data_IF_509827306741
#
_entry.id   IF_509827306741
#
_cell.length_a   1.000
_cell.length_b   1.000
_cell.length_c   1.000
_cell.angle_alpha   90.00
_cell.angle_beta   90.00
_cell.angle_gamma   90.00
#
_symmetry.space_group_name_H-M   'P 1'
#
loop_
_entity.id
_entity.type
_entity.pdbx_description
1 polymer ?
#
# COMPACT_ATOMS: atom_id res chain seq x y z
N UNK A 1 -1.15 1.88 -19.87
CA UNK A 1 -0.79 0.66 -18.91
C UNK A 1 0.46 -0.01 -19.09
N UNK A 2 0.29 -0.84 -20.97
CA UNK A 2 1.71 -1.61 -20.81
C UNK A 2 2.93 -0.56 -21.20
N UNK A 3 3.48 0.55 -21.57
CA UNK A 3 4.01 1.68 -21.16
C UNK A 3 4.46 1.84 -20.30
N UNK A 4 3.63 2.25 -18.95
CA UNK A 4 4.07 2.92 -17.79
C UNK A 4 4.52 1.01 -16.98
N UNK A 5 3.61 0.31 -17.27
CA UNK A 5 4.70 -1.22 -16.67
C UNK A 5 6.19 -1.41 -17.34
N UNK A 6 5.96 -1.10 -18.59
CA UNK A 6 7.63 -1.50 -19.19
C UNK A 6 8.59 -0.45 -18.35
N UNK A 7 7.80 0.78 -18.46
CA UNK A 7 9.20 1.45 -17.45
C UNK A 7 9.36 1.44 -16.05
N UNK A 8 8.21 0.91 -14.88
CA UNK A 8 8.36 0.50 -13.83
C UNK A 8 9.57 -1.05 -13.55
N UNK A 9 9.15 -1.61 -14.84
CA UNK A 9 9.78 -3.03 -14.77
C UNK A 9 11.57 -2.19 -15.08
N UNK A 10 11.97 -1.62 -15.98
CA UNK A 10 13.01 -1.51 -16.61
C UNK A 10 14.07 -0.45 -15.59
N UNK A 11 13.72 0.42 -14.53
CA UNK A 11 14.20 0.81 -13.58
C UNK A 11 15.20 0.02 -12.64
N UNK A 12 14.59 -1.02 -12.03
CA UNK A 12 14.97 -1.94 -11.44
C UNK A 12 15.65 -2.96 -11.76
N UNK A 13 15.40 -3.29 -12.90
CA UNK A 13 16.51 -4.24 -13.64
C UNK A 13 17.57 -3.13 -13.94
N UNK A 14 17.42 -1.70 -14.78
CA UNK A 14 18.39 -1.34 -14.49
C UNK A 14 20.04 -0.56 -13.37
N UNK A 15 19.02 -0.82 -12.33
CA UNK A 15 19.81 -0.58 -10.93
C UNK A 15 20.33 -2.16 -11.03
N UNK A 16 19.77 -3.15 -10.83
CA UNK A 16 20.78 -4.57 -10.92
C UNK A 16 21.49 -4.33 -11.33
N UNK A 17 21.23 -4.37 -12.94
CA UNK A 17 22.23 -5.06 -13.87
C UNK A 17 23.61 -3.63 -13.61
N UNK A 18 23.50 -2.37 -13.41
CA UNK A 18 24.31 -1.47 -13.12
C UNK A 18 25.32 -1.98 -11.91
N UNK A 19 24.58 -2.92 -10.87
CA UNK A 19 25.26 -2.71 -9.84
C UNK A 19 25.88 -4.15 -9.61
N UNK A 20 25.36 -4.92 -11.02
CA UNK A 20 26.13 -6.19 -11.39
C UNK A 20 27.46 -5.99 -12.14
N UNK A 21 27.33 -4.96 -13.06
CA UNK A 21 28.28 -5.19 -13.70
C UNK A 21 29.97 -4.03 -12.56
N UNK A 22 29.28 -3.01 -12.43
CA UNK A 22 30.01 -2.47 -11.19
C UNK A 22 30.79 -3.42 -10.45
N UNK A 23 30.30 -4.59 -9.77
CA UNK A 23 30.99 -5.53 -9.27
C UNK A 23 31.52 -6.55 -10.01
N UNK A 24 31.76 -6.57 -11.46
CA UNK A 24 32.00 -7.60 -12.29
C UNK A 24 33.39 -6.76 -12.49
N UNK A 25 33.37 -5.29 -12.48
CA UNK A 25 34.77 -4.33 -13.04
C UNK A 25 35.27 -4.25 -12.04
N UNK A 26 35.18 -4.55 -10.69
CA UNK A 26 35.87 -4.53 -9.84
C UNK A 26 35.73 -3.18 -9.27
N UNK A 27 34.80 -2.28 -9.42
CA UNK A 27 34.49 -1.03 -8.87
C UNK A 27 33.57 -1.02 -7.62
N UNK A 28 33.05 -1.86 -7.37
CA UNK A 28 32.43 -2.19 -6.09
C UNK A 28 33.00 -3.50 -5.75
N UNK A 29 32.58 -3.55 -4.36
CA UNK A 29 33.15 -4.22 -3.78
C UNK A 29 31.59 -5.64 -3.70
N UNK A 30 31.82 -6.95 -3.53
CA UNK A 30 30.96 -7.90 -3.20
C UNK A 30 30.92 -8.22 -1.76
N UNK A 31 29.82 -7.46 -0.83
CA UNK A 31 30.03 -7.74 0.70
C UNK A 31 28.18 -7.58 0.82
N UNK A 32 27.98 -8.11 2.21
CA UNK A 32 26.92 -8.11 2.37
C UNK A 32 25.50 -7.63 2.39
N UNK A 33 25.97 -6.11 2.17
CA UNK A 33 25.08 -4.83 2.16
C UNK A 33 25.26 -4.67 0.80
N UNK A 34 25.77 -4.97 -0.70
CA UNK A 34 25.86 -5.00 -1.48
C UNK A 34 24.75 -6.05 -2.30
N UNK A 35 25.22 -7.45 -1.55
CA UNK A 35 24.10 -8.73 -1.86
C UNK A 35 22.75 -8.25 -1.04
N UNK A 36 22.53 -7.53 0.01
CA UNK A 36 21.12 -6.90 0.82
C UNK A 36 20.59 -5.68 -0.42
N UNK A 37 21.10 -4.95 -1.28
CA UNK A 37 21.04 -4.48 -2.02
C UNK A 37 20.10 -5.02 -3.28
N UNK A 38 21.13 -5.68 -3.81
CA UNK A 38 20.62 -6.69 -4.67
C UNK A 38 19.37 -7.62 -4.68
N UNK A 39 19.16 -8.24 -3.51
CA UNK A 39 17.87 -8.93 -2.51
C UNK A 39 17.10 -7.81 -2.77
N UNK A 40 17.00 -6.43 -2.09
CA UNK A 40 15.63 -5.77 -2.09
C UNK A 40 15.53 -5.69 -3.53
N UNK A 41 16.19 -5.33 -4.67
CA UNK A 41 15.47 -5.07 -5.75
C UNK A 41 14.85 -6.15 -6.46
N UNK A 42 15.23 -7.34 -6.26
CA UNK A 42 15.11 -8.52 -6.69
C UNK A 42 13.39 -8.62 -5.45
N UNK A 43 13.02 -8.20 -4.72
CA UNK A 43 12.00 -8.38 -4.32
C UNK A 43 11.15 -7.17 -4.83
N UNK A 44 11.43 -5.87 -4.93
CA UNK A 44 10.48 -4.83 -5.53
C UNK A 44 10.22 -5.45 -6.54
N UNK A 45 11.15 -6.05 -7.79
CA UNK A 45 10.65 -6.70 -8.92
C UNK A 45 9.83 -7.48 -8.84
N UNK A 46 9.57 -8.81 -8.19
CA UNK A 46 8.78 -9.47 -7.78
C UNK A 46 7.77 -9.21 -7.18
N UNK A 47 7.50 -8.10 -6.16
CA UNK A 47 6.39 -7.71 -5.91
C UNK A 47 5.25 -6.76 -7.11
N UNK A 48 6.27 -6.65 -7.58
CA UNK A 48 5.61 -5.52 -8.57
C UNK A 48 5.04 -6.44 -9.83
N UNK A 49 5.73 -7.45 -10.30
CA UNK A 49 5.46 -8.59 -11.11
C UNK A 49 4.00 -9.34 -10.43
N UNK A 50 3.94 -9.85 -8.95
CA UNK A 50 3.02 -9.98 -8.32
C UNK A 50 1.59 -9.26 -8.59
N UNK A 51 1.89 -7.82 -8.53
CA UNK A 51 0.52 -6.64 -8.28
C UNK A 51 0.29 -6.35 -9.41
N UNK A 52 1.00 -6.85 -11.14
CA UNK A 52 0.52 -6.88 -12.57
C UNK A 52 -0.48 -8.41 -12.02
N UNK A 53 -0.01 -9.67 -12.27
CA UNK A 53 -0.74 -10.54 -12.17
C UNK A 53 -2.16 -10.31 -11.63
N UNK A 54 -1.91 -9.69 -9.97
CA UNK A 54 -3.33 -9.86 -9.45
C UNK A 54 -3.91 -8.80 -10.35
N UNK A 55 -3.72 -7.63 -10.91
CA UNK A 55 -3.95 -6.33 -11.71
C UNK A 55 -5.17 -7.12 -12.57
N UNK A 56 -4.07 -8.15 -13.54
CA UNK A 56 -4.87 -8.50 -14.81
C UNK A 56 -5.53 -10.12 -14.30
N UNK A 57 -5.58 -10.30 -13.26
CA UNK A 57 -6.97 -11.49 -13.00
C UNK A 57 -7.71 -10.74 -12.89
N UNK A 58 -8.04 -9.63 -11.94
CA UNK A 58 -8.76 -8.77 -11.50
C UNK A 58 -9.89 -8.43 -12.66
N UNK A 59 -9.29 -7.74 -13.47
CA UNK A 59 -9.63 -7.38 -15.28
C UNK A 59 -10.79 -8.21 -15.78
N UNK A 60 -10.01 -9.38 -15.89
CA UNK A 60 -10.61 -10.74 -16.41
C UNK A 60 -11.92 -11.20 -15.87
N UNK A 61 -11.96 -10.72 -14.56
CA UNK A 61 -13.01 -10.95 -13.35
C UNK A 61 -12.42 -12.71 -12.96
N UNK A 62 -11.16 -13.07 -13.46
CA UNK A 62 -10.96 -14.55 -13.04
C UNK A 62 -10.04 -14.94 -12.01
N UNK A 63 -10.53 -13.33 -10.65
CA UNK A 63 -9.86 -13.78 -9.30
C UNK A 63 -10.72 -14.44 -8.53
N UNK A 64 -10.73 -15.31 -7.99
CA UNK A 64 -11.16 -16.58 -7.04
C UNK A 64 -10.89 -15.49 -5.71
N UNK A 65 -12.20 -15.05 -4.94
CA UNK A 65 -11.95 -15.10 -3.73
C UNK A 65 -12.67 -15.61 -2.43
N UNK A 66 -12.04 -16.29 -1.68
CA UNK A 66 -11.96 -17.06 -0.72
C UNK A 66 -12.71 -16.15 0.51
N UNK A 67 -14.36 -15.99 0.39
CA UNK A 67 -14.74 -15.16 1.51
C UNK A 67 -15.35 -16.15 2.43
N UNK A 68 -15.39 -15.38 3.37
CA UNK A 68 -16.04 -16.10 4.83
C UNK A 68 -16.47 -15.18 5.83
N UNK A 69 -16.63 -15.28 6.95
CA UNK A 69 -17.03 -14.68 8.68
C UNK A 69 -15.52 -14.02 8.57
N UNK A 70 -15.03 -12.63 8.70
CA UNK A 70 -13.94 -12.24 8.95
C UNK A 70 -14.39 -11.06 10.20
N UNK A 71 -13.34 -11.07 11.79
CA UNK A 71 -13.26 -10.09 12.39
C UNK A 71 -12.05 -9.05 11.83
N UNK A 72 -12.83 -7.91 11.32
CA UNK A 72 -12.05 -6.89 11.08
C UNK A 72 -10.78 -6.23 12.67
N UNK A 73 -10.89 -6.47 13.54
CA UNK A 73 -10.17 -6.02 14.56
C UNK A 73 -9.08 -6.72 14.76
N UNK A 74 -8.97 -8.00 14.79
CA UNK A 74 -7.41 -8.51 15.09
C UNK A 74 -6.99 -8.76 13.79
N UNK A 75 -7.60 -8.31 12.69
CA UNK A 75 -6.75 -8.41 11.31
C UNK A 75 -6.16 -7.20 10.90
N UNK A 76 -6.29 -5.87 11.73
CA UNK A 76 -5.91 -4.47 11.81
C UNK A 76 -4.69 -4.49 12.80
N UNK A 77 -5.30 -5.06 14.09
CA UNK A 77 -4.01 -5.39 14.91
C UNK A 77 -2.99 -6.29 14.60
N UNK A 78 -2.92 -7.23 13.59
CA UNK A 78 -2.06 -7.94 13.08
C UNK A 78 -0.99 -7.24 12.28
N UNK A 79 -2.10 -6.74 11.50
CA UNK A 79 -1.57 -5.67 10.29
C UNK A 79 -0.76 -4.81 10.71
N UNK A 80 -1.45 -3.90 12.05
CA UNK A 80 -0.31 -2.70 12.03
C UNK A 80 0.72 -3.25 13.15
N UNK A 81 0.42 -4.10 14.06
CA UNK A 81 1.85 -4.76 14.59
C UNK A 81 2.94 -5.06 13.73
N UNK A 82 3.12 -5.29 13.01
CA UNK A 82 4.14 -5.58 11.58
C UNK A 82 4.01 -4.27 11.03
N UNK A 83 3.85 -3.18 11.59
CA UNK A 83 4.71 -1.66 10.75
C UNK A 83 5.10 -0.73 11.91
N UNK A 84 4.65 -1.07 13.46
CA UNK A 84 4.86 -0.40 14.18
C UNK A 84 6.50 0.01 14.12
N UNK A 85 7.47 -0.99 14.39
CA UNK A 85 8.73 -0.68 14.10
C UNK A 85 9.33 0.10 12.97
N UNK A 86 8.70 -0.03 12.00
CA UNK A 86 9.23 0.91 10.90
C UNK A 86 8.17 1.82 10.96
N UNK A 87 7.32 2.42 11.14
CA UNK A 87 6.75 3.46 11.76
C UNK A 87 7.61 4.39 12.65
N UNK A 88 7.91 3.74 14.07
CA UNK A 88 8.77 4.11 14.96
C UNK A 88 9.93 4.67 14.02
N UNK A 89 10.87 3.75 13.26
CA UNK A 89 12.40 3.89 13.23
C UNK A 89 12.09 4.97 11.70
N UNK A 90 10.95 5.70 11.34
CA UNK A 90 11.01 7.09 10.51
C UNK A 90 10.22 8.24 11.32
N UNK A 91 10.26 8.12 12.95
CA UNK A 91 9.91 9.11 13.51
C UNK A 91 8.31 9.08 13.50
N UNK A 92 7.62 8.28 12.94
CA UNK A 92 6.00 8.45 12.81
C UNK A 92 5.16 7.77 14.14
N UNK A 93 3.95 8.13 14.21
CA UNK A 93 3.12 7.69 15.26
C UNK A 93 1.89 6.99 14.68
N UNK A 94 1.83 5.56 15.35
CA UNK A 94 0.84 4.58 14.71
C UNK A 94 -0.22 4.70 15.83
N UNK A 95 -1.62 5.26 15.39
CA UNK A 95 -2.76 5.54 16.43
C UNK A 95 -3.81 4.54 15.95
N UNK A 96 -4.46 4.17 17.26
CA UNK A 96 -5.72 2.87 16.92
C UNK A 96 -7.06 3.56 17.63
N UNK A 97 -7.82 4.15 16.92
CA UNK A 97 -9.48 4.27 18.11
C UNK A 97 -10.09 2.86 17.36
N UNK A 98 -10.18 1.75 17.51
CA UNK A 98 -11.23 0.60 17.16
C UNK A 98 -11.94 -0.30 17.93
N UNK A 99 -13.21 -0.54 17.63
CA UNK A 99 -13.91 -1.35 18.81
C UNK A 99 -13.71 -2.62 18.71
N UNK A 100 -14.47 -3.56 20.04
CA UNK A 100 -14.22 -4.77 20.03
C UNK A 100 -13.87 -5.87 19.31
N UNK A 101 -14.85 -5.69 18.19
CA UNK A 101 -15.11 -6.39 17.18
C UNK A 101 -15.85 -5.93 16.04
N UNK A 102 -15.52 -6.49 14.81
CA UNK A 102 -16.38 -5.92 13.56
C UNK A 102 -16.19 -7.50 12.74
N UNK A 103 -17.18 -7.74 12.41
CA UNK A 103 -17.38 -9.18 11.30
C UNK A 103 -18.16 -8.60 9.67
N UNK A 104 -17.41 -8.76 9.11
CA UNK A 104 -17.68 -8.70 7.67
C UNK A 104 -17.73 -10.08 7.00
N UNK A 105 -17.94 -10.35 5.27
CA UNK A 105 -18.22 -11.01 5.08
C UNK A 105 -17.33 -11.30 3.57
N UNK A 106 -15.85 -11.93 3.95
CA UNK A 106 -14.59 -11.39 2.88
C UNK A 106 -13.26 -12.28 2.84
N UNK A 107 -12.72 -11.94 2.42
CA UNK A 107 -11.15 -12.68 1.85
C UNK A 107 -10.08 -12.50 3.14
N UNK A 108 -9.92 -13.46 3.93
CA UNK A 108 -9.40 -12.47 4.95
C UNK A 108 -8.04 -11.99 4.21
N UNK A 109 -7.28 -13.22 3.37
CA UNK A 109 -6.21 -12.82 2.88
C UNK A 109 -5.93 -11.47 2.14
N UNK A 110 -7.08 -11.51 1.40
CA UNK A 110 -7.33 -9.49 0.42
C UNK A 110 -7.17 -8.85 1.41
N UNK A 111 -8.17 -8.90 2.41
CA UNK A 111 -8.10 -7.83 3.23
C UNK A 111 -7.19 -7.81 4.09
N UNK A 112 -6.22 -8.48 4.96
CA UNK A 112 -4.85 -8.38 5.29
C UNK A 112 -4.21 -7.70 4.38
N UNK A 113 -3.71 -7.84 3.09
CA UNK A 113 -3.34 -7.39 1.72
C UNK A 113 -3.84 -5.89 1.10
N UNK A 114 -4.83 -5.40 1.67
CA UNK A 114 -5.90 -4.00 1.83
C UNK A 114 -4.96 -3.30 2.70
N UNK A 115 -5.24 -3.60 3.65
CA UNK A 115 -4.56 -3.16 5.29
C UNK A 115 -2.89 -2.92 4.84
N UNK A 116 -1.92 -3.91 4.65
CA UNK A 116 -1.02 -3.46 4.59
C UNK A 116 -0.60 -2.65 3.30
N UNK A 117 -1.07 -2.16 2.38
CA UNK A 117 -1.29 -1.45 0.99
C UNK A 117 -1.62 -0.22 1.79
N UNK A 118 -2.33 -0.13 2.51
CA UNK A 118 -2.81 1.08 3.11
C UNK A 118 -2.30 1.76 4.32
N UNK A 119 -1.22 1.02 5.45
CA UNK A 119 -0.18 1.19 6.49
C UNK A 119 0.81 1.56 5.35
N UNK A 120 1.44 0.97 4.59
CA UNK A 120 2.50 0.81 3.33
C UNK A 120 2.55 2.20 3.00
N UNK A 121 1.43 2.86 2.19
CA UNK A 121 1.28 4.24 2.04
C UNK A 121 1.59 5.16 2.92
N UNK A 122 0.94 4.96 3.58
CA UNK A 122 1.11 6.18 5.04
C UNK A 122 2.29 5.98 5.19
N UNK A 123 2.89 4.94 5.49
CA UNK A 123 4.66 5.05 5.76
C UNK A 123 5.19 5.86 4.80
N UNK A 124 4.93 5.74 3.65
CA UNK A 124 5.95 5.91 2.34
C UNK A 124 5.73 7.40 2.13
N UNK A 125 4.40 8.04 2.62
CA UNK A 125 4.14 9.81 2.03
C UNK A 125 4.39 10.29 3.19
N UNK A 126 3.74 9.78 4.23
CA UNK A 126 4.18 10.70 5.73
C UNK A 126 5.29 11.43 6.09
N UNK A 127 5.57 12.59 6.29
CA UNK A 127 6.93 13.39 6.56
C UNK A 127 6.70 12.91 8.48
N UNK A 128 8.54 12.48 8.41
CA UNK A 128 8.97 12.14 9.67
C UNK A 128 8.48 12.85 10.26
N UNK A 129 7.44 12.55 11.85
CA UNK A 129 7.32 13.23 12.87
C UNK A 129 5.83 13.46 13.03
N UNK A 130 5.04 12.86 11.97
CA UNK A 130 4.26 12.83 11.42
C UNK A 130 3.22 11.57 12.20
N UNK A 131 1.96 11.63 11.79
CA UNK A 131 0.99 10.45 12.54
C UNK A 131 -0.07 9.55 11.32
N UNK A 132 -0.07 8.56 11.48
CA UNK A 132 -1.26 7.58 10.96
C UNK A 132 -2.15 7.55 11.96
N UNK A 133 -3.60 7.54 12.02
CA UNK A 133 -4.69 7.15 12.94
C UNK A 133 -5.43 6.36 12.32
N UNK A 134 -5.77 5.12 12.56
CA UNK A 134 -6.49 3.92 12.11
C UNK A 134 -7.91 4.01 12.79
N UNK A 135 -9.04 4.55 12.34
CA UNK A 135 -10.22 3.97 12.69
C UNK A 135 -11.24 3.44 12.20
N UNK A 136 -11.92 2.69 13.19
CA UNK A 136 -13.04 2.02 12.81
C UNK A 136 -14.54 1.90 13.32
N UNK A 137 -15.52 2.25 12.53
CA UNK A 137 -17.05 2.73 12.95
C UNK A 137 -17.96 1.89 12.83
N UNK A 138 -19.08 1.21 12.99
CA UNK A 138 -20.21 0.80 12.68
C UNK A 138 -21.38 1.47 11.89
N UNK A 139 -21.62 1.95 11.27
CA UNK A 139 -22.66 2.37 10.62
C UNK A 139 -23.88 1.59 9.91
N UNK A 140 -24.57 1.31 10.74
CA UNK A 140 -26.29 0.44 10.26
C UNK A 140 -25.67 -0.80 9.88
N UNK A 141 -25.68 -0.86 8.18
CA UNK A 141 -25.45 -2.01 7.72
C UNK A 141 -24.11 -2.09 7.24
N UNK A 142 -23.13 -1.61 7.61
CA UNK A 142 -21.54 -1.15 6.88
C UNK A 142 -20.41 -0.44 7.77
N UNK A 143 -19.16 -0.99 7.87
CA UNK A 143 -18.30 -0.74 7.88
C UNK A 143 -17.42 0.62 7.64
N UNK A 144 -17.08 1.38 8.66
CA UNK A 144 -16.24 2.48 8.05
C UNK A 144 -14.54 2.50 8.59
N UNK A 145 -13.93 2.42 7.61
CA UNK A 145 -12.44 1.89 8.18
C UNK A 145 -11.87 3.49 7.82
N UNK A 146 -11.06 4.07 8.56
CA UNK A 146 -10.77 5.69 7.94
C UNK A 146 -9.00 5.47 8.59
N UNK A 147 -8.24 5.61 7.49
CA UNK A 147 -6.41 5.93 7.53
C UNK A 147 -6.34 7.08 7.29
N UNK A 148 -6.40 7.75 8.33
CA UNK A 148 -5.41 9.30 8.16
C UNK A 148 -4.39 9.39 8.87
N UNK A 149 -3.83 10.00 7.89
CA UNK A 149 -2.05 11.00 7.73
C UNK A 149 -2.26 12.01 8.03
N UNK A 150 -0.91 12.12 8.55
CA UNK A 150 -0.40 14.07 8.62
C UNK A 150 0.22 14.41 7.30
N UNK A 151 0.31 15.01 7.33
CA UNK A 151 1.36 16.14 6.27
C UNK A 151 2.58 15.57 5.49
N UNK A 152 2.82 15.42 4.20
CA UNK A 152 1.83 16.22 3.35
C UNK A 152 0.74 15.68 2.50
N UNK A 153 -0.01 16.56 2.32
CA UNK A 153 -1.39 16.36 1.54
C UNK A 153 -1.25 16.10 0.43
N UNK A 154 -2.31 16.22 -0.58
CA UNK A 154 -2.43 16.17 -2.36
C UNK A 154 -3.37 17.60 -2.59
N UNK A 155 -3.04 17.53 -3.65
CA UNK A 155 -4.41 18.56 -4.34
C UNK A 155 -5.79 18.03 -4.54
N UNK A 156 -6.56 18.71 -4.64
CA UNK A 156 -8.00 17.51 -5.28
C UNK A 156 -7.91 17.10 -6.46
N UNK A 157 -7.35 17.22 -7.25
CA UNK A 157 -7.11 16.88 -8.70
C UNK A 157 -5.56 15.47 -8.37
N UNK A 158 -5.38 15.15 -7.31
CA UNK A 158 -4.51 14.53 -6.89
C UNK A 158 -5.38 13.10 -6.46
N UNK A 159 -6.03 14.13 -5.46
CA UNK A 159 -7.22 12.97 -4.31
C UNK A 159 -8.07 12.10 -5.51
N UNK A 160 -8.57 12.58 -6.96
CA UNK A 160 -9.25 11.90 -7.69
C UNK A 160 -8.49 10.68 -8.48
N UNK A 161 -7.18 10.83 -8.58
CA UNK A 161 -6.08 10.25 -9.48
C UNK A 161 -5.67 8.99 -8.66
N UNK A 162 -5.75 9.13 -7.31
CA UNK A 162 -4.86 8.02 -6.10
C UNK A 162 -5.07 6.48 -6.15
N UNK A 163 -6.38 6.38 -7.04
CA UNK A 163 -6.62 4.75 -7.09
C UNK A 163 -6.25 4.55 -8.97
N UNK A 164 -5.35 5.32 -9.54
CA UNK A 164 -5.35 4.84 -10.83
C UNK A 164 -4.10 4.17 -10.90
N UNK A 165 -4.14 3.42 -11.71
CA UNK A 165 -2.98 2.28 -11.75
C UNK A 165 -1.71 3.07 -12.22
N UNK A 166 -0.30 3.22 -11.80
CA UNK A 166 1.11 3.78 -11.69
C UNK A 166 0.89 5.30 -11.78
N UNK A 167 0.27 5.62 -11.09
CA UNK A 167 -0.15 7.27 -10.43
C UNK A 167 0.62 7.73 -9.65
N UNK A 168 1.39 8.56 -9.41
CA UNK A 168 2.28 8.86 -8.51
C UNK A 168 2.34 10.73 -8.40
N UNK A 169 2.33 11.30 -7.42
CA UNK A 169 2.33 12.41 -7.28
C UNK A 169 4.14 13.01 -7.72
N UNK A 170 4.20 14.63 -8.36
CA UNK A 170 5.45 14.91 -8.39
C UNK A 170 6.85 14.73 -7.65
N UNK A 171 6.00 15.42 -5.94
CA UNK A 171 6.97 15.11 -5.05
C UNK A 171 7.16 13.44 -4.64
N UNK A 172 6.42 12.49 -4.83
CA UNK A 172 7.01 11.41 -4.80
C UNK A 172 7.71 10.64 -6.22
N UNK A 173 7.62 10.98 -6.95
CA UNK A 173 8.74 10.49 -8.14
C UNK A 173 10.01 10.81 -7.67
N UNK A 174 10.22 11.83 -7.27
CA UNK A 174 11.58 12.79 -6.32
C UNK A 174 12.09 11.69 -5.39
N UNK A 175 11.16 11.10 -4.26
CA UNK A 175 11.62 9.83 -3.05
C UNK A 175 12.55 8.68 -3.42
N UNK A 176 13.56 8.61 -2.69
CA UNK A 176 14.06 7.36 -3.71
C UNK A 176 13.48 5.78 -3.02
N UNK A 177 12.51 6.17 -2.43
CA UNK A 177 11.60 5.15 -1.95
C UNK A 177 10.07 4.52 -2.71
N UNK A 178 10.53 5.13 -4.47
CA UNK A 178 9.49 4.91 -5.30
C UNK A 178 8.72 3.80 -4.62
N UNK A 179 7.55 4.27 -5.08
CA UNK A 179 6.21 2.60 -4.71
C UNK A 179 5.81 2.68 -6.34
N UNK A 180 5.44 1.49 -6.84
CA UNK A 180 4.98 0.98 -8.27
C UNK A 180 4.02 1.92 -8.66
N UNK A 181 3.32 2.59 -7.63
CA UNK A 181 1.55 3.11 -8.01
C UNK A 181 1.07 2.52 -8.24
N UNK A 182 0.95 1.14 -7.71
CA UNK A 182 -0.03 -0.48 -8.02
C UNK A 182 -1.14 0.04 -6.92
N UNK A 183 -0.56 0.03 -5.74
CA UNK A 183 -0.86 -0.73 -4.22
C UNK A 183 -2.20 -0.52 -3.91
N UNK A 184 -2.92 1.20 -4.05
CA UNK A 184 -3.83 1.86 -4.15
C UNK A 184 -5.00 1.19 -5.15
N UNK A 185 -4.60 0.76 -6.49
CA UNK A 185 -5.51 0.71 -7.59
C UNK A 185 -6.05 -0.92 -7.25
N UNK A 186 -4.63 -1.70 -6.16
CA UNK A 186 -5.12 -3.02 -5.61
C UNK A 186 -6.07 -3.13 -4.14
N UNK A 187 -6.32 -1.75 -3.84
CA UNK A 187 -6.56 -1.79 -2.99
C UNK A 187 -8.61 -1.49 -3.22
N UNK A 188 -8.72 -0.58 -4.46
CA UNK A 188 -9.56 -0.44 -5.19
C UNK A 188 -10.43 -1.67 -5.00
N UNK A 189 -9.96 -2.22 -5.92
CA UNK A 189 -10.37 -3.98 -6.77
C UNK A 189 -10.89 -4.86 -5.29
N UNK A 190 -9.85 -5.05 -4.40
CA UNK A 190 -10.77 -5.60 -3.19
C UNK A 190 -11.46 -4.94 -2.77
N UNK A 191 -11.87 -3.36 -2.75
CA UNK A 191 -13.05 -3.31 -1.51
C UNK A 191 -14.23 -3.47 -2.46
N UNK A 192 -13.64 -2.99 -3.94
CA UNK A 192 -15.20 -3.49 -4.91
C UNK A 192 -15.78 -5.06 -5.22
N UNK A 193 -14.39 -6.07 -5.34
CA UNK A 193 -14.68 -7.25 -4.79
C UNK A 193 -15.48 -8.19 -3.73
N UNK A 194 -15.49 -6.98 -2.40
CA UNK A 194 -16.23 -7.14 -0.97
C UNK A 194 -17.24 -6.19 -1.58
N UNK A 195 -17.83 -5.92 -2.19
CA UNK A 195 -19.03 -4.89 -2.44
C UNK A 195 -18.93 -3.57 -1.62
N UNK A 196 -17.96 -3.30 -1.54
CA UNK A 196 -17.50 -2.17 -0.21
C UNK A 196 -17.39 -0.93 -1.42
N UNK A 197 -16.79 0.47 -0.61
CA UNK A 197 -16.36 1.25 -1.55
C UNK A 197 -15.04 1.77 -0.78
N UNK A 198 -13.96 2.68 -1.77
CA UNK A 198 -13.08 3.12 -1.24
C UNK A 198 -13.52 4.85 -1.79
N UNK A 199 -12.88 5.56 -0.64
CA UNK A 199 -12.67 6.83 -1.40
C UNK A 199 -11.33 7.66 -0.37
N UNK A 200 -10.75 8.57 -0.71
CA UNK A 200 -9.81 9.48 -0.35
C UNK A 200 -10.32 11.19 -0.82
N UNK A 201 -9.41 11.67 0.48
CA UNK A 201 -10.09 12.71 0.82
C UNK A 201 -8.93 13.93 1.76
N UNK A 202 -9.13 14.94 1.82
CA UNK A 202 -8.12 15.51 2.44
C UNK A 202 -8.10 15.24 4.18
N UNK A 203 -7.10 14.77 4.67
CA UNK A 203 -6.78 14.42 6.19
C UNK A 203 -7.16 15.58 7.39
N UNK A 204 -7.86 15.31 8.40
CA UNK A 204 -8.06 16.51 9.51
C UNK A 204 -6.51 16.78 9.97
N UNK A 205 -5.59 15.82 9.88
CA UNK A 205 -3.99 16.28 10.15
C UNK A 205 -3.09 16.50 9.08
N UNK A 206 -3.99 17.35 8.10
CA UNK A 206 -3.18 17.69 6.78
C UNK A 206 -2.30 17.20 5.86
N UNK A 207 -2.73 15.77 5.98
CA UNK A 207 -2.66 14.64 4.97
C UNK A 207 -3.47 14.03 4.13
N UNK A 208 -3.84 13.13 3.69
CA UNK A 208 -4.80 12.33 3.01
C UNK A 208 -5.24 10.78 4.21
N UNK A 209 -6.75 11.19 4.17
CA UNK A 209 -7.60 10.08 4.71
C UNK A 209 -7.74 9.30 3.63
N UNK A 210 -7.87 7.68 4.09
CA UNK A 210 -8.43 6.90 2.90
C UNK A 210 -9.62 6.21 3.64
N UNK A 211 -10.88 6.22 3.30
CA UNK A 211 -11.76 5.73 3.79
C UNK A 211 -12.05 4.32 3.21
N UNK A 212 -12.44 3.14 3.67
CA UNK A 212 -12.83 2.07 3.09
C UNK A 212 -14.29 1.75 3.74
N UNK A 213 -15.42 1.62 3.02
CA UNK A 213 -16.85 1.09 3.51
C UNK A 213 -16.91 -0.15 3.32
N UNK A 214 -17.65 -1.17 4.04
CA UNK A 214 -17.53 -2.64 3.87
C UNK A 214 -18.89 -2.73 4.66
N UNK A 215 -19.94 -3.69 3.23
CA UNK A 215 -20.77 -4.58 4.18
C UNK A 215 -20.99 -4.95 5.59
N UNK A 216 -21.46 -4.74 6.39
CA UNK A 216 -21.89 -6.07 7.59
C UNK A 216 -22.15 -7.02 7.19
N UNK A 217 -22.35 -7.90 7.51
CA UNK A 217 -22.50 -9.29 7.93
C UNK A 217 -24.27 -9.50 8.05
#
# INVERSE_FOLDING_TARGET
>A
FMADMSHELRTPLAVLRGELEAIQDGVRKFTPETLASLQAEVGTLTKLVDDLHQLSMSDEGALAYQKAPVDLIPLLEVAGGAFRERFASRGLKLQFSLPDSITVFGDRDRLMQLFNNLLENSLRYTDSGGSLKISAEQHDKTVRLTFADSAPGVSDDQLQKLFERFYRTEGSRNRASGGSGLGLAICLNIVEAHNGRIIAAHSPFGGVSITVELPLE
#
